data_IF_988592777973
#
_entry.id   IF_988592777973
#
_cell.length_a   1.000
_cell.length_b   1.000
_cell.length_c   1.000
_cell.angle_alpha   90.00
_cell.angle_beta   90.00
_cell.angle_gamma   90.00
#
_symmetry.space_group_name_H-M   'P 1'
#
loop_
_entity.id
_entity.type
_entity.pdbx_description
1 polymer ?
#
# COMPACT_ATOMS: atom_id res chain seq x y z
N UNK A 1 -32.19 4.45 -71.50
CA UNK A 1 -32.58 3.30 -71.09
C UNK A 1 -32.04 2.63 -69.83
N UNK A 2 -31.86 2.77 -68.55
CA UNK A 2 -31.59 2.57 -67.39
C UNK A 2 -32.22 1.19 -66.87
N UNK A 3 -31.84 -0.15 -66.79
CA UNK A 3 -32.79 -0.99 -65.95
C UNK A 3 -32.03 -0.90 -64.54
N UNK A 4 -32.78 -0.69 -63.51
CA UNK A 4 -32.63 -0.69 -62.22
C UNK A 4 -33.39 -2.01 -61.77
N UNK A 5 -32.32 -3.20 -61.91
CA UNK A 5 -32.62 -4.64 -60.86
C UNK A 5 -32.89 -4.25 -59.64
N UNK A 6 -34.42 -3.81 -59.31
CA UNK A 6 -34.92 -4.03 -58.08
C UNK A 6 -34.38 -5.48 -57.44
N UNK A 7 -33.15 -5.76 -56.44
CA UNK A 7 -32.96 -7.42 -55.95
C UNK A 7 -33.87 -7.18 -54.79
N UNK A 8 -35.01 -7.37 -54.44
CA UNK A 8 -35.77 -8.53 -53.62
C UNK A 8 -35.46 -9.34 -52.77
N UNK A 9 -34.93 -8.60 -51.78
CA UNK A 9 -34.31 -9.31 -50.31
C UNK A 9 -35.61 -10.03 -50.02
N UNK A 10 -36.05 -11.05 -50.38
CA UNK A 10 -36.92 -12.22 -49.88
C UNK A 10 -36.39 -12.45 -48.24
N UNK A 11 -37.05 -12.15 -47.51
CA UNK A 11 -37.20 -12.81 -45.84
C UNK A 11 -36.71 -14.54 -46.11
N UNK A 12 -35.69 -15.11 -45.58
CA UNK A 12 -35.38 -16.22 -45.32
C UNK A 12 -36.55 -16.97 -44.52
N UNK A 13 -38.05 -17.48 -44.92
CA UNK A 13 -38.60 -17.95 -44.38
C UNK A 13 -37.91 -19.17 -44.15
N UNK A 14 -37.76 -19.24 -42.61
CA UNK A 14 -37.31 -20.56 -41.63
C UNK A 14 -38.39 -21.89 -41.83
N UNK A 15 -38.46 -22.30 -42.36
CA UNK A 15 -39.57 -23.15 -41.85
C UNK A 15 -39.77 -24.54 -40.48
N UNK A 16 -39.05 -24.06 -39.89
CA UNK A 16 -38.50 -24.33 -38.92
C UNK A 16 -37.97 -23.79 -37.39
N UNK A 17 -37.63 -23.79 -36.21
CA UNK A 17 -36.77 -22.98 -35.75
C UNK A 17 -35.45 -23.72 -35.01
N UNK A 18 -34.67 -22.71 -35.00
CA UNK A 18 -33.15 -22.88 -35.12
C UNK A 18 -32.98 -23.33 -33.41
N UNK A 19 -31.58 -23.28 -32.80
CA UNK A 19 -30.86 -23.58 -32.03
C UNK A 19 -31.74 -22.77 -30.74
N UNK A 20 -32.03 -24.13 -29.95
CA UNK A 20 -32.80 -23.82 -28.51
C UNK A 20 -32.20 -22.50 -27.56
N UNK A 21 -33.12 -22.10 -26.96
CA UNK A 21 -32.56 -20.74 -26.08
C UNK A 21 -31.65 -20.89 -25.05
N UNK A 22 -30.45 -20.39 -24.70
CA UNK A 22 -29.56 -20.57 -23.82
C UNK A 22 -30.09 -19.96 -21.98
N UNK A 23 -29.41 -20.76 -21.48
CA UNK A 23 -29.35 -20.13 -20.04
C UNK A 23 -28.67 -20.29 -19.26
N UNK A 24 -27.94 -19.17 -18.36
CA UNK A 24 -27.11 -20.00 -17.14
C UNK A 24 -27.14 -20.68 -16.63
N UNK A 25 -29.05 -20.37 -15.79
CA UNK A 25 -28.85 -21.68 -14.57
C UNK A 25 -29.15 -23.42 -15.23
N UNK A 26 -29.76 -23.36 -16.57
CA UNK A 26 -30.54 -24.14 -16.90
C UNK A 26 -29.37 -25.38 -18.49
N UNK A 27 -29.11 -26.29 -18.61
CA UNK A 27 -29.09 -27.18 -19.62
C UNK A 27 -29.94 -27.79 -20.09
N UNK A 28 -30.01 -27.67 -21.55
CA UNK A 28 -30.58 -28.79 -22.55
C UNK A 28 -30.55 -29.84 -22.33
N UNK A 29 -32.14 -30.98 -21.72
CA UNK A 29 -31.87 -32.38 -21.96
C UNK A 29 -31.69 -33.19 -23.23
N UNK A 30 -30.52 -33.39 -23.88
CA UNK A 30 -30.17 -34.14 -24.22
C UNK A 30 -29.48 -33.05 -25.67
N UNK A 31 -29.38 -33.89 -26.56
CA UNK A 31 -28.27 -33.11 -27.53
C UNK A 31 -29.20 -32.12 -28.78
N UNK A 32 -29.19 -31.21 -29.14
CA UNK A 32 -29.45 -30.02 -29.87
C UNK A 32 -29.79 -30.64 -31.28
N UNK A 33 -30.76 -30.82 -31.92
CA UNK A 33 -31.29 -30.69 -33.34
C UNK A 33 -30.95 -29.95 -34.26
N UNK A 34 -30.46 -30.02 -35.36
CA UNK A 34 -29.62 -28.91 -36.12
C UNK A 34 -31.26 -27.98 -36.57
N UNK A 35 -32.64 -28.96 -36.64
CA UNK A 35 -33.95 -28.34 -36.46
C UNK A 35 -35.16 -28.11 -36.12
N UNK A 36 -35.97 -27.50 -35.27
CA UNK A 36 -37.08 -27.89 -34.77
C UNK A 36 -38.35 -27.60 -35.92
N UNK A 37 -39.21 -28.27 -35.71
CA UNK A 37 -41.03 -28.31 -36.55
C UNK A 37 -41.69 -27.33 -35.37
N UNK A 38 -42.68 -26.90 -35.69
CA UNK A 38 -43.59 -25.63 -35.07
C UNK A 38 -44.14 -26.92 -34.28
N UNK A 39 -44.72 -26.93 -32.94
CA UNK A 39 -45.30 -27.76 -31.72
C UNK A 39 -43.91 -29.00 -31.47
N UNK A 40 -42.75 -28.68 -31.91
CA UNK A 40 -41.85 -29.63 -30.97
C UNK A 40 -41.32 -29.21 -29.85
N UNK A 41 -40.86 -29.61 -28.66
CA UNK A 41 -40.84 -29.95 -28.04
C UNK A 41 -39.03 -29.70 -27.51
N UNK A 42 -38.43 -28.88 -26.63
CA UNK A 42 -37.65 -29.14 -25.74
C UNK A 42 -37.54 -29.37 -24.07
N UNK A 43 -36.70 -29.56 -23.52
CA UNK A 43 -36.87 -29.79 -22.11
C UNK A 43 -35.61 -29.51 -21.59
N UNK A 44 -35.35 -28.64 -20.37
CA UNK A 44 -34.30 -28.40 -19.63
C UNK A 44 -34.16 -28.59 -18.47
N UNK A 45 -32.92 -29.47 -17.98
CA UNK A 45 -32.60 -29.79 -16.74
C UNK A 45 -31.57 -28.30 -15.55
N UNK A 46 -31.66 -28.31 -14.42
CA UNK A 46 -31.05 -27.21 -13.55
C UNK A 46 -29.35 -27.80 -14.15
N UNK A 47 -28.49 -26.85 -14.08
CA UNK A 47 -27.35 -27.44 -14.04
C UNK A 47 -26.87 -27.59 -13.02
N UNK A 48 -25.47 -28.13 -13.08
CA UNK A 48 -24.61 -29.06 -11.27
C UNK A 48 -24.82 -27.14 -10.31
N UNK A 49 -25.14 -27.87 -9.65
CA UNK A 49 -24.77 -26.46 -8.47
C UNK A 49 -26.13 -25.85 -8.30
N UNK A 50 -27.37 -25.76 -9.55
CA UNK A 50 -28.34 -24.91 -9.31
C UNK A 50 -29.63 -26.46 -8.87
N UNK A 51 -30.92 -25.84 -8.66
CA UNK A 51 -31.83 -25.96 -8.22
C UNK A 51 -33.37 -25.47 -8.82
N UNK A 52 -34.40 -26.20 -8.75
CA UNK A 52 -35.78 -25.87 -9.51
C UNK A 52 -35.64 -24.71 -8.80
N UNK A 53 -36.60 -23.75 -9.03
CA UNK A 53 -37.14 -22.38 -8.01
C UNK A 53 -38.01 -22.94 -7.83
N UNK A 54 -38.83 -22.47 -6.68
CA UNK A 54 -39.99 -22.42 -5.82
C UNK A 54 -41.12 -21.40 -6.06
N UNK A 55 -42.30 -21.28 -6.44
CA UNK A 55 -43.33 -22.27 -7.23
C UNK A 55 -42.31 -22.58 -8.73
N UNK A 56 -42.93 -23.79 -8.78
CA UNK A 56 -41.95 -24.21 -9.96
C UNK A 56 -42.44 -23.73 -11.32
N UNK A 57 -41.07 -23.10 -12.21
CA UNK A 57 -41.38 -22.05 -13.23
C UNK A 57 -41.19 -23.08 -14.37
N UNK A 58 -41.84 -23.25 -15.29
CA UNK A 58 -41.51 -24.15 -16.61
C UNK A 58 -39.84 -24.10 -16.91
N UNK A 59 -39.80 -25.78 -17.25
CA UNK A 59 -38.37 -25.72 -17.86
C UNK A 59 -38.62 -26.28 -19.83
N UNK A 60 -39.48 -25.36 -20.20
CA UNK A 60 -39.72 -26.07 -21.74
C UNK A 60 -40.00 -25.09 -22.22
N UNK A 61 -39.18 -25.04 -23.47
CA UNK A 61 -39.65 -24.20 -24.80
C UNK A 61 -40.54 -25.01 -25.90
N UNK A 62 -41.55 -24.16 -26.74
CA UNK A 62 -41.86 -25.26 -27.74
C UNK A 62 -41.95 -24.41 -28.92
N UNK A 63 -41.61 -24.64 -30.15
CA UNK A 63 -41.28 -23.99 -31.35
C UNK A 63 -43.41 -23.67 -31.69
N UNK A 64 -43.19 -22.34 -31.97
CA UNK A 64 -44.46 -21.87 -32.20
C UNK A 64 -44.97 -21.96 -34.31
N UNK A 65 -46.25 -21.81 -34.51
CA UNK A 65 -46.06 -22.07 -35.70
C UNK A 65 -45.49 -20.81 -36.81
N UNK A 66 -44.96 -19.60 -35.66
CA UNK A 66 -44.14 -18.47 -36.30
C UNK A 66 -42.49 -18.90 -36.41
N UNK A 67 -42.13 -20.21 -36.40
CA UNK A 67 -41.26 -20.46 -36.06
C UNK A 67 -40.11 -20.09 -35.43
N UNK A 68 -40.60 -19.37 -34.13
CA UNK A 68 -40.10 -18.89 -32.76
C UNK A 68 -40.02 -19.70 -31.65
N UNK A 69 -38.84 -19.84 -30.74
CA UNK A 69 -39.84 -20.54 -29.54
C UNK A 69 -40.51 -19.71 -28.20
N UNK A 70 -41.23 -20.30 -27.73
CA UNK A 70 -42.02 -19.76 -27.00
C UNK A 70 -41.10 -18.93 -25.85
N UNK A 71 -41.88 -18.23 -25.63
CA UNK A 71 -41.02 -17.62 -24.40
C UNK A 71 -40.02 -18.44 -22.79
N UNK A 72 -39.53 -18.40 -22.73
CA UNK A 72 -39.03 -18.95 -21.50
C UNK A 72 -38.26 -18.34 -20.81
N UNK A 73 -37.85 -17.86 -19.12
CA UNK A 73 -37.18 -17.44 -18.48
C UNK A 73 -36.60 -18.70 -17.55
N UNK A 74 -35.15 -18.13 -16.54
CA UNK A 74 -34.53 -18.52 -15.86
C UNK A 74 -35.48 -19.30 -14.91
N UNK A 75 -35.44 -20.90 -14.45
CA UNK A 75 -36.19 -21.56 -13.61
C UNK A 75 -35.45 -22.14 -12.98
N UNK A 76 -33.79 -22.20 -12.64
CA UNK A 76 -33.39 -22.90 -11.32
C UNK A 76 -32.73 -21.35 -10.97
N UNK A 77 -32.39 -22.20 -9.83
CA UNK A 77 -31.40 -20.85 -8.76
C UNK A 77 -30.45 -22.00 -7.74
N UNK A 78 -29.29 -21.12 -7.66
CA UNK A 78 -27.82 -21.38 -7.49
C UNK A 78 -28.45 -22.50 -5.82
N UNK A 79 -27.58 -23.70 -5.30
CA UNK A 79 -27.76 -24.20 -4.27
C UNK A 79 -27.24 -23.70 -3.42
N UNK A 80 -27.63 -24.55 -2.38
CA UNK A 80 -26.89 -23.55 -0.95
C UNK A 80 -25.94 -24.36 -0.36
N UNK A 81 -24.92 -24.14 0.13
CA UNK A 81 -23.56 -25.04 0.58
C UNK A 81 -24.96 -25.05 2.42
N UNK A 82 -24.53 -26.07 2.88
CA UNK A 82 -24.44 -25.67 4.56
C UNK A 82 -23.57 -24.04 5.26
N UNK A 83 -24.64 -23.42 6.18
CA UNK A 83 -24.66 -22.46 6.68
C UNK A 83 -23.66 -22.75 7.71
N UNK A 84 -22.11 -22.43 8.07
CA UNK A 84 -21.18 -22.11 8.90
C UNK A 84 -20.99 -21.61 9.76
N UNK A 85 -20.61 -22.37 10.96
CA UNK A 85 -21.22 -21.28 12.12
C UNK A 85 -19.35 -20.79 12.88
N UNK A 86 -19.34 -19.35 13.34
CA UNK A 86 -17.99 -19.33 13.89
C UNK A 86 -17.50 -20.54 14.75
N UNK A 87 -15.95 -20.83 14.53
CA UNK A 87 -15.38 -21.57 14.89
C UNK A 87 -14.91 -21.02 16.46
N UNK A 88 -14.80 -22.02 17.46
CA UNK A 88 -14.30 -21.73 19.07
C UNK A 88 -12.99 -20.37 18.73
N UNK A 89 -13.09 -19.09 19.18
CA UNK A 89 -11.90 -18.30 19.61
C UNK A 89 -11.87 -17.85 17.81
N UNK A 90 -12.84 -17.50 17.01
CA UNK A 90 -13.29 -16.99 15.62
C UNK A 90 -14.49 -16.45 15.34
N UNK A 91 -14.10 -15.83 13.79
CA UNK A 91 -14.97 -15.55 13.26
C UNK A 91 -15.48 -16.10 11.62
N UNK A 92 -16.42 -16.35 10.83
CA UNK A 92 -16.30 -16.31 9.89
C UNK A 92 -17.30 -15.48 9.09
N UNK A 93 -16.86 -14.94 8.06
CA UNK A 93 -17.39 -13.55 6.96
C UNK A 93 -17.40 -13.87 6.14
N UNK A 94 -18.91 -14.26 5.24
CA UNK A 94 -19.44 -14.73 3.93
C UNK A 94 -19.50 -13.74 2.60
N UNK A 95 -18.52 -14.02 2.02
CA UNK A 95 -18.43 -12.45 1.19
C UNK A 95 -19.74 -12.36 0.33
N UNK A 96 -20.28 -11.30 0.34
CA UNK A 96 -21.33 -10.56 -0.02
C UNK A 96 -22.27 -11.40 0.99
N UNK A 97 -22.42 -11.90 2.48
CA UNK A 97 -23.36 -12.30 2.85
C UNK A 97 -24.16 -13.76 2.97
N UNK A 98 -23.44 -14.29 1.43
CA UNK A 98 -23.97 -15.43 0.54
C UNK A 98 -23.12 -16.96 0.57
N UNK A 99 -24.16 -17.94 1.06
CA UNK A 99 -23.67 -19.08 1.08
C UNK A 99 -24.11 -20.20 -0.09
N UNK A 100 -24.51 -19.57 -1.37
CA UNK A 100 -24.83 -19.84 -2.23
C UNK A 100 -23.25 -20.43 -3.03
N UNK A 101 -23.74 -21.57 -4.31
CA UNK A 101 -22.60 -22.48 -4.75
C UNK A 101 -21.84 -21.10 -5.23
N UNK A 102 -20.69 -20.92 -5.30
CA UNK A 102 -19.60 -20.28 -5.90
C UNK A 102 -19.17 -19.08 -4.77
N UNK A 103 -19.89 -19.08 -3.58
CA UNK A 103 -19.39 -18.12 -2.41
C UNK A 103 -18.27 -18.86 -1.87
N UNK A 104 -17.89 -17.65 -1.11
CA UNK A 104 -16.52 -17.83 -0.37
C UNK A 104 -16.68 -17.14 1.17
N UNK A 105 -16.50 -18.42 2.30
CA UNK A 105 -16.32 -18.00 3.64
C UNK A 105 -14.97 -17.89 3.74
N UNK A 106 -14.36 -16.59 4.90
CA UNK A 106 -13.46 -16.30 5.19
C UNK A 106 -13.13 -16.49 6.76
N UNK A 107 -12.31 -16.60 7.19
CA UNK A 107 -11.94 -17.22 8.42
C UNK A 107 -11.06 -16.63 9.42
N UNK A 108 -11.10 -16.22 10.34
CA UNK A 108 -10.46 -15.04 11.10
C UNK A 108 -10.35 -15.17 12.73
N UNK A 109 -9.43 -15.76 13.26
CA UNK A 109 -9.12 -16.00 14.66
C UNK A 109 -9.46 -15.02 15.20
N UNK A 110 -9.49 -14.86 16.88
CA UNK A 110 -9.92 -13.52 17.72
C UNK A 110 -8.24 -13.67 18.30
N UNK A 111 -7.81 -12.72 18.58
CA UNK A 111 -7.03 -11.62 19.20
C UNK A 111 -6.17 -13.01 20.23
N UNK A 112 -4.81 -12.98 19.83
CA UNK A 112 -4.28 -14.31 20.80
C UNK A 112 -4.76 -15.98 20.44
N UNK A 113 -5.51 -15.86 19.02
CA UNK A 113 -5.22 -17.00 18.20
C UNK A 113 -4.81 -17.06 17.10
N UNK A 114 -4.04 -18.29 16.99
CA UNK A 114 -3.71 -18.67 15.44
C UNK A 114 -4.48 -20.16 14.40
N UNK A 115 -4.45 -19.85 13.02
CA UNK A 115 -5.17 -20.38 12.25
C UNK A 115 -4.65 -21.37 12.04
N UNK A 116 -5.47 -22.53 12.15
CA UNK A 116 -4.97 -24.07 11.64
C UNK A 116 -5.83 -24.82 10.85
N UNK A 117 -5.75 -24.86 9.41
CA UNK A 117 -6.38 -24.88 8.76
C UNK A 117 -6.34 -24.45 7.34
N UNK A 118 -7.55 -24.29 6.49
CA UNK A 118 -8.09 -23.25 5.40
C UNK A 118 -8.90 -21.87 5.52
N UNK A 119 -7.89 -20.92 5.44
CA UNK A 119 -8.37 -19.31 5.80
C UNK A 119 -9.75 -18.98 4.83
N UNK A 120 -10.06 -19.64 3.78
CA UNK A 120 -11.15 -19.56 2.97
C UNK A 120 -11.61 -20.69 2.66
N UNK A 121 -12.86 -20.78 2.63
CA UNK A 121 -13.67 -21.93 2.07
C UNK A 121 -14.57 -21.64 0.77
N UNK A 122 -14.75 -22.30 -0.46
CA UNK A 122 -15.47 -21.98 -1.78
C UNK A 122 -16.44 -23.02 -1.40
N UNK A 123 -17.86 -23.09 -1.52
CA UNK A 123 -19.17 -23.68 -2.07
C UNK A 123 -18.62 -23.54 -3.35
N UNK A 124 -18.42 -25.18 -3.56
CA UNK A 124 -18.27 -26.17 -4.66
C UNK A 124 -19.39 -27.08 -5.05
N UNK A 125 -18.53 -27.51 -5.65
CA UNK A 125 -20.11 -29.36 -6.63
C UNK A 125 -19.30 -30.39 -5.72
N UNK A 126 -19.90 -31.17 -4.70
CA UNK A 126 -19.53 -32.15 -4.17
C UNK A 126 -20.71 -33.27 -4.82
N UNK A 127 -20.60 -34.10 -5.36
CA UNK A 127 -20.80 -35.45 -6.17
C UNK A 127 -22.34 -33.92 -6.75
N UNK A 128 -23.17 -34.58 -6.74
CA UNK A 128 -24.95 -34.06 -7.07
C UNK A 128 -24.60 -32.61 -6.38
N UNK A 129 -24.61 -32.56 -5.23
CA UNK A 129 -24.81 -31.11 -4.28
C UNK A 129 -23.76 -30.23 -4.33
N UNK A 130 -23.79 -29.58 -3.48
CA UNK A 130 -23.29 -28.13 -2.86
C UNK A 130 -22.25 -28.50 -2.03
N UNK A 131 -21.21 -28.26 -1.95
CA UNK A 131 -20.83 -28.37 -0.25
C UNK A 131 -19.46 -27.25 -0.28
N UNK A 132 -18.59 -26.89 1.17
CA UNK A 132 -17.61 -26.36 1.30
C UNK A 132 -16.13 -27.31 1.05
N UNK A 133 -15.34 -26.80 0.34
CA UNK A 133 -14.34 -27.43 -0.55
C UNK A 133 -13.69 -28.14 0.73
N UNK A 134 -13.47 -27.59 1.98
CA UNK A 134 -12.85 -28.07 3.28
C UNK A 134 -13.63 -28.01 4.51
N UNK A 135 -12.98 -28.93 5.81
CA UNK A 135 -13.30 -28.42 6.78
C UNK A 135 -12.76 -27.09 7.81
N UNK A 136 -14.09 -26.63 8.79
CA UNK A 136 -13.88 -25.21 8.99
C UNK A 136 -12.54 -25.08 9.52
N UNK A 137 -11.98 -24.52 9.87
CA UNK A 137 -10.50 -24.00 10.80
C UNK A 137 -10.74 -24.17 12.19
N UNK A 138 -9.73 -24.25 12.67
CA UNK A 138 -9.38 -24.31 14.08
C UNK A 138 -8.55 -23.44 14.26
N UNK A 139 -9.20 -22.59 15.30
CA UNK A 139 -8.29 -21.30 16.48
C UNK A 139 -7.97 -21.84 17.50
N UNK A 140 -6.30 -22.04 17.47
CA UNK A 140 -5.87 -22.16 18.89
C UNK A 140 -4.73 -21.03 19.73
N UNK A 141 -4.68 -21.56 20.89
CA UNK A 141 -3.59 -20.59 21.89
C UNK A 141 -2.49 -19.96 20.74
N UNK A 142 -2.37 -18.77 20.74
CA UNK A 142 -1.06 -18.67 20.62
C UNK A 142 0.08 -18.48 22.20
N UNK A 143 0.69 -19.26 21.61
CA UNK A 143 2.36 -19.70 22.83
C UNK A 143 3.35 -19.21 21.98
N UNK A 144 4.18 -19.26 22.50
CA UNK A 144 5.79 -18.63 22.46
C UNK A 144 6.83 -19.34 23.08
N UNK A 145 7.46 -20.61 22.87
CA UNK A 145 8.66 -21.17 23.74
C UNK A 145 9.62 -19.86 24.12
N UNK A 146 10.41 -20.40 25.26
CA UNK A 146 11.45 -19.63 25.49
C UNK A 146 12.16 -19.12 25.08
N UNK A 147 12.32 -17.58 24.65
CA UNK A 147 13.72 -16.96 23.96
C UNK A 147 15.00 -17.54 24.20
N UNK A 148 15.68 -17.04 23.21
CA UNK A 148 16.85 -17.38 23.28
C UNK A 148 17.63 -17.57 24.38
N UNK A 149 18.61 -17.97 25.09
CA UNK A 149 19.37 -17.07 25.95
C UNK A 149 20.52 -16.80 25.34
N UNK A 150 21.10 -15.58 26.19
CA UNK A 150 22.32 -14.75 25.43
C UNK A 150 23.55 -14.44 26.21
N UNK A 151 24.63 -14.70 25.33
CA UNK A 151 25.89 -14.62 26.52
C UNK A 151 25.89 -12.95 27.04
N UNK A 152 26.60 -13.40 28.40
CA UNK A 152 26.59 -12.21 28.98
C UNK A 152 25.38 -11.17 29.46
N UNK A 153 24.23 -12.12 29.12
CA UNK A 153 23.03 -10.95 29.18
C UNK A 153 21.65 -12.41 29.91
N UNK A 154 20.78 -11.77 30.50
CA UNK A 154 19.86 -12.25 31.35
C UNK A 154 18.30 -11.87 30.66
N UNK A 155 17.53 -12.38 30.96
CA UNK A 155 15.76 -11.84 30.64
C UNK A 155 14.76 -11.66 31.74
N UNK A 156 13.90 -10.97 31.82
CA UNK A 156 13.32 -11.15 32.90
C UNK A 156 12.18 -11.92 32.88
N UNK A 157 11.65 -13.04 34.09
CA UNK A 157 10.51 -13.89 34.12
C UNK A 157 10.95 -15.27 33.16
N UNK A 158 11.66 -15.79 33.84
CA UNK A 158 11.66 -17.29 32.95
C UNK A 158 10.33 -18.30 33.26
N UNK A 159 10.10 -19.24 31.71
CA UNK A 159 8.88 -19.71 31.69
C UNK A 159 8.95 -20.74 30.12
N UNK A 160 8.84 -21.36 30.62
CA UNK A 160 8.58 -23.01 29.41
C UNK A 160 7.35 -22.06 28.49
N UNK A 161 6.46 -21.87 28.53
CA UNK A 161 5.58 -20.84 27.58
C UNK A 161 5.22 -19.78 28.09
N UNK A 162 4.92 -18.56 26.95
CA UNK A 162 4.99 -17.09 26.70
C UNK A 162 3.55 -17.29 26.30
N UNK A 163 2.47 -16.33 26.88
CA UNK A 163 1.11 -16.10 26.32
C UNK A 163 1.29 -14.70 25.33
N UNK A 164 0.48 -14.54 24.11
CA UNK A 164 0.41 -13.64 23.16
C UNK A 164 0.37 -12.23 23.98
N UNK A 165 1.48 -11.40 23.60
CA UNK A 165 1.44 -10.23 23.84
C UNK A 165 2.64 -10.10 25.34
N UNK A 166 2.79 -11.37 25.89
CA UNK A 166 3.48 -11.25 27.19
C UNK A 166 5.07 -10.76 26.50
N UNK A 167 5.52 -10.33 27.52
CA UNK A 167 6.95 -9.40 26.93
C UNK A 167 8.03 -10.09 28.23
N UNK A 168 9.23 -10.31 27.16
CA UNK A 168 10.23 -10.46 27.43
C UNK A 168 11.28 -9.61 28.04
N UNK A 169 12.30 -8.74 28.92
CA UNK A 169 13.04 -7.54 28.32
C UNK A 169 14.30 -8.18 28.74
N UNK A 170 15.72 -8.02 27.77
CA UNK A 170 16.74 -8.53 27.81
C UNK A 170 17.32 -7.30 28.59
N UNK A 171 18.50 -7.67 29.54
CA UNK A 171 20.18 -7.13 29.72
C UNK A 171 20.96 -7.44 30.11
N UNK A 172 22.13 -6.69 29.93
CA UNK A 172 23.25 -7.62 29.86
C UNK A 172 23.86 -7.59 31.95
N UNK A 173 24.64 -8.35 32.23
CA UNK A 173 25.61 -9.05 32.97
C UNK A 173 26.19 -7.95 33.47
N UNK A 174 26.30 -7.10 34.77
CA UNK A 174 27.70 -6.28 34.38
C UNK A 174 29.25 -7.31 34.37
N UNK A 175 29.93 -6.74 33.55
CA UNK A 175 31.21 -6.94 33.25
C UNK A 175 32.25 -7.29 34.07
N UNK A 176 32.57 -8.18 34.13
CA UNK A 176 34.20 -8.37 35.10
C UNK A 176 35.30 -8.12 34.29
N UNK A 177 35.24 -7.26 33.74
CA UNK A 177 36.51 -6.41 32.30
C UNK A 177 36.48 -5.08 32.43
N UNK A 178 37.39 -4.05 32.33
CA UNK A 178 37.62 -2.79 32.18
C UNK A 178 36.37 -2.24 31.71
N UNK A 179 35.78 -2.95 30.73
CA UNK A 179 34.50 -1.92 30.13
C UNK A 179 33.59 -2.88 30.16
N UNK A 180 32.43 -1.70 30.03
CA UNK A 180 30.98 -2.77 30.22
C UNK A 180 30.16 -3.25 28.50
N UNK A 181 29.44 -4.38 28.84
CA UNK A 181 28.57 -4.38 27.93
C UNK A 181 27.51 -3.95 27.61
N UNK A 182 27.54 -3.67 25.91
CA UNK A 182 26.46 -3.19 25.56
C UNK A 182 25.36 -4.10 24.85
N UNK A 183 24.14 -3.60 24.86
CA UNK A 183 23.10 -4.67 24.66
C UNK A 183 23.37 -3.80 23.06
N UNK A 184 23.10 -4.62 22.09
CA UNK A 184 23.20 -4.51 20.53
C UNK A 184 22.04 -5.93 20.07
N UNK A 185 20.79 -4.89 19.62
CA UNK A 185 19.64 -5.28 19.10
C UNK A 185 18.55 -5.08 19.86
N UNK A 186 17.55 -4.96 20.03
CA UNK A 186 15.94 -4.42 20.33
C UNK A 186 16.31 -5.43 21.72
N UNK A 187 15.53 -4.09 22.65
CA UNK A 187 15.79 -5.28 24.27
C UNK A 187 14.74 -5.92 24.93
N UNK A 188 13.43 -5.35 24.14
CA UNK A 188 11.68 -6.15 24.16
C UNK A 188 11.28 -7.11 23.39
N UNK A 189 11.21 -8.41 23.53
CA UNK A 189 10.47 -9.40 22.75
C UNK A 189 9.28 -9.54 23.43
N UNK A 190 8.22 -9.44 22.55
CA UNK A 190 6.60 -9.86 22.27
C UNK A 190 6.59 -11.07 21.65
N UNK A 191 6.13 -11.80 22.33
CA UNK A 191 4.99 -13.14 21.55
C UNK A 191 3.87 -12.31 20.40
N UNK A 192 4.29 -12.61 19.03
CA UNK A 192 3.50 -11.99 18.06
C UNK A 192 2.46 -12.60 17.22
N UNK A 193 3.16 -14.50 17.40
CA UNK A 193 2.45 -15.62 16.59
C UNK A 193 3.29 -16.73 17.32
N UNK A 194 2.56 -18.14 17.25
CA UNK A 194 2.85 -19.16 17.78
C UNK A 194 4.16 -19.53 17.28
N UNK A 195 4.96 -19.77 18.55
CA UNK A 195 6.73 -19.51 18.76
C UNK A 195 7.27 -18.68 17.99
N UNK A 196 6.75 -17.08 17.55
CA UNK A 196 7.56 -16.31 17.14
C UNK A 196 7.37 -15.11 17.94
N UNK A 197 8.37 -15.01 18.24
CA UNK A 197 8.94 -13.16 18.99
C UNK A 197 8.89 -12.09 17.72
N UNK A 198 8.68 -10.77 18.39
CA UNK A 198 8.90 -9.69 17.53
C UNK A 198 10.15 -9.53 17.10
N UNK A 199 11.11 -9.68 17.60
CA UNK A 199 12.59 -9.77 17.00
C UNK A 199 13.41 -10.81 17.41
N UNK A 200 14.73 -11.03 16.77
CA UNK A 200 15.86 -11.87 17.76
C UNK A 200 15.88 -11.06 18.72
N UNK A 201 16.37 -12.68 19.80
CA UNK A 201 17.09 -12.18 20.97
C UNK A 201 18.46 -11.03 20.97
N UNK A 202 18.82 -10.09 21.35
CA UNK A 202 19.81 -9.04 21.28
C UNK A 202 21.05 -9.86 21.96
N UNK A 203 22.41 -9.06 20.99
CA UNK A 203 23.92 -9.80 22.00
C UNK A 203 23.87 -8.43 22.94
N UNK A 204 24.76 -9.28 24.23
CA UNK A 204 25.74 -7.82 25.06
C UNK A 204 27.23 -8.76 25.00
N UNK A 205 28.04 -7.43 24.64
CA UNK A 205 28.85 -7.63 23.93
C UNK A 205 29.34 -6.50 24.40
N UNK A 206 31.07 -6.31 24.34
CA UNK A 206 31.33 -4.96 24.54
C UNK A 206 31.74 -4.17 23.14
N UNK A 207 31.25 -2.93 23.13
CA UNK A 207 30.95 -2.27 21.91
C UNK A 207 31.73 -0.74 22.34
N UNK A 208 32.79 -0.44 22.05
CA UNK A 208 33.70 0.71 22.32
C UNK A 208 34.69 1.13 21.22
N UNK A 209 34.38 2.85 21.00
CA UNK A 209 34.84 2.88 20.07
C UNK A 209 35.74 3.96 20.15
N UNK A 210 36.88 4.59 19.50
CA UNK A 210 38.18 5.04 19.62
C UNK A 210 37.86 6.00 20.56
N UNK A 211 38.57 7.24 21.19
CA UNK A 211 38.73 8.19 21.42
C UNK A 211 38.68 9.26 20.08
N UNK A 212 37.26 10.15 20.01
CA UNK A 212 37.19 10.57 18.80
C UNK A 212 38.37 11.52 18.49
N UNK A 213 39.38 12.20 17.91
CA UNK A 213 40.01 13.45 17.47
C UNK A 213 40.59 14.08 16.01
N UNK A 214 39.62 15.09 16.14
CA UNK A 214 39.74 15.84 14.68
C UNK A 214 40.42 17.39 14.48
N UNK A 215 41.57 16.80 13.84
CA UNK A 215 42.41 18.20 13.79
C UNK A 215 42.06 19.48 13.41
N UNK A 216 42.48 20.34 13.97
CA UNK A 216 41.66 21.73 14.11
C UNK A 216 40.24 21.86 14.46
N UNK A 217 39.42 20.92 15.00
CA UNK A 217 38.26 20.58 15.77
C UNK A 217 38.69 20.75 16.92
N UNK A 218 37.40 20.55 17.92
CA UNK A 218 36.99 20.39 19.20
C UNK A 218 35.65 19.42 19.45
N UNK A 219 35.58 18.66 20.30
CA UNK A 219 34.21 17.93 20.62
C UNK A 219 34.17 19.44 21.46
N UNK A 220 32.32 19.52 20.52
CA UNK A 220 31.22 20.51 21.08
C UNK A 220 30.33 19.93 22.30
N UNK A 221 29.93 19.04 22.09
CA UNK A 221 29.16 18.29 23.09
C UNK A 221 29.34 16.41 23.28
N UNK A 222 29.13 15.79 24.24
CA UNK A 222 29.09 14.50 24.20
C UNK A 222 30.52 13.81 24.56
N UNK A 223 31.00 14.74 25.13
CA UNK A 223 32.58 14.20 25.68
C UNK A 223 31.99 13.53 27.26
N UNK A 224 32.95 12.27 27.05
CA UNK A 224 33.23 11.15 27.50
C UNK A 224 34.63 10.81 28.06
N UNK A 225 34.59 9.73 28.97
CA UNK A 225 35.97 9.03 29.17
C UNK A 225 36.14 8.08 28.28
N UNK A 226 34.91 6.98 28.28
CA UNK A 226 34.60 6.15 27.12
C UNK A 226 33.40 6.28 26.08
N UNK A 227 33.37 5.81 25.20
CA UNK A 227 32.48 5.77 24.28
C UNK A 227 31.86 4.40 23.88
N UNK A 228 30.63 4.06 24.69
CA UNK A 228 29.96 2.69 24.46
C UNK A 228 28.69 2.78 23.26
N UNK A 229 28.24 1.48 23.03
CA UNK A 229 27.52 1.53 22.21
C UNK A 229 26.47 3.05 21.82
N UNK A 230 26.09 3.55 20.60
CA UNK A 230 25.00 4.77 20.39
C UNK A 230 25.06 5.52 20.94
N UNK A 231 27.11 5.84 22.30
CA UNK A 231 27.03 7.48 22.45
C UNK A 231 27.68 7.99 21.07
N UNK A 232 27.05 9.48 21.06
CA UNK A 232 27.37 10.66 20.26
C UNK A 232 28.03 11.41 20.56
N UNK A 233 28.82 11.94 19.76
CA UNK A 233 30.10 13.04 19.71
C UNK A 233 29.47 13.81 18.84
N UNK A 234 29.33 15.42 18.72
CA UNK A 234 29.20 16.74 17.85
C UNK A 234 30.44 17.59 18.10
N UNK A 235 30.96 17.90 17.12
CA UNK A 235 32.09 18.19 16.39
C UNK A 235 31.87 19.91 16.18
N UNK A 236 32.83 20.81 16.38
CA UNK A 236 33.06 22.24 15.81
C UNK A 236 34.56 22.41 15.17
N UNK A 237 34.65 22.82 14.35
CA UNK A 237 35.98 23.54 13.88
C UNK A 237 36.39 24.72 14.68
N UNK A 238 37.90 24.83 15.19
CA UNK A 238 38.37 26.03 15.52
C UNK A 238 38.14 27.34 14.55
N UNK A 239 38.37 28.43 14.64
CA UNK A 239 38.26 29.76 14.35
C UNK A 239 38.97 29.64 12.99
N UNK A 240 38.30 30.19 11.64
CA UNK A 240 38.84 29.89 10.32
C UNK A 240 38.93 28.62 9.52
N UNK A 241 38.90 27.44 10.38
CA UNK A 241 38.68 26.35 9.66
C UNK A 241 36.96 26.26 9.64
N UNK A 242 36.92 25.37 8.22
CA UNK A 242 35.37 24.69 7.99
C UNK A 242 35.33 23.10 8.46
N UNK A 243 34.46 23.30 8.65
CA UNK A 243 34.30 21.32 9.09
C UNK A 243 33.46 20.75 7.55
N UNK A 244 33.93 19.87 6.92
CA UNK A 244 33.68 18.47 5.89
C UNK A 244 33.49 17.48 6.48
N UNK A 245 31.82 16.93 5.99
CA UNK A 245 31.44 16.10 6.79
C UNK A 245 30.40 15.77 7.30
N UNK A 246 29.64 14.90 8.16
CA UNK A 246 29.28 15.02 9.22
C UNK A 246 29.87 15.95 10.83
N UNK A 247 28.95 16.98 10.91
CA UNK A 247 29.53 17.38 12.55
C UNK A 247 29.01 16.49 13.41
N UNK A 248 28.24 15.44 13.20
CA UNK A 248 27.70 14.56 14.27
C UNK A 248 28.07 13.17 14.38
N UNK A 249 28.22 12.37 14.81
CA UNK A 249 28.96 10.80 14.77
C UNK A 249 28.43 10.05 15.88
N UNK A 250 28.06 8.70 15.54
CA UNK A 250 27.79 7.46 16.27
C UNK A 250 28.55 6.64 16.75
N UNK A 251 28.70 5.93 17.62
CA UNK A 251 29.52 5.04 17.80
C UNK A 251 28.35 3.61 17.41
N UNK A 252 28.46 2.74 16.38
CA UNK A 252 27.44 1.85 15.90
C UNK A 252 28.22 0.70 16.39
N UNK A 253 27.01 -0.48 16.07
CA UNK A 253 26.89 -1.57 17.20
C UNK A 253 28.68 -2.77 16.77
N UNK A 254 29.89 -2.12 15.75
CA UNK A 254 31.17 -2.90 15.56
C UNK A 254 32.32 -2.10 16.03
N UNK A 255 31.82 -0.98 16.83
CA UNK A 255 32.88 -0.47 17.67
C UNK A 255 33.60 0.78 16.78
N UNK A 256 32.96 0.99 15.64
CA UNK A 256 33.24 2.14 14.70
C UNK A 256 32.50 3.63 14.90
N UNK A 257 32.80 4.51 14.37
CA UNK A 257 32.32 5.93 14.62
C UNK A 257 31.61 5.81 13.21
N UNK A 258 30.35 6.68 13.18
CA UNK A 258 29.59 6.35 11.85
C UNK A 258 28.31 7.80 12.43
N UNK A 259 28.19 8.44 11.21
CA UNK A 259 29.56 8.80 9.57
C UNK A 259 31.10 9.09 10.16
N UNK A 260 32.06 8.47 9.30
CA UNK A 260 33.01 8.58 9.51
C UNK A 260 33.86 9.93 9.97
N UNK A 261 34.52 10.39 10.64
CA UNK A 261 34.90 11.62 11.78
C UNK A 261 35.30 12.61 10.50
N UNK A 262 34.39 14.01 10.77
CA UNK A 262 34.89 14.71 9.45
C UNK A 262 36.18 15.36 9.81
N UNK A 263 36.85 16.41 8.61
CA UNK A 263 37.96 17.11 8.84
C UNK A 263 37.83 18.35 8.81
N UNK A 264 38.30 19.26 9.66
CA UNK A 264 38.65 20.46 9.49
C UNK A 264 39.51 21.30 8.75
N UNK A 265 39.10 22.26 7.41
CA UNK A 265 39.94 22.70 6.50
C UNK A 265 40.11 24.51 6.00
N UNK A 266 41.01 24.71 5.97
CA UNK A 266 40.95 26.39 5.54
C UNK A 266 40.53 26.60 4.60
N UNK A 267 40.21 25.59 3.53
CA UNK A 267 39.44 26.20 2.23
C UNK A 267 38.41 26.69 2.35
N UNK A 268 37.56 28.03 1.59
CA UNK A 268 36.51 28.27 1.19
C UNK A 268 35.88 27.12 0.03
N UNK A 269 34.76 26.36 0.49
CA UNK A 269 34.05 25.26 -0.37
C UNK A 269 34.06 26.40 -1.93
N UNK A 270 34.96 25.60 -2.91
CA UNK A 270 34.18 26.61 -4.19
C UNK A 270 33.04 26.23 -4.50
N UNK A 271 32.22 27.73 -4.90
CA UNK A 271 31.81 28.37 -5.57
C UNK A 271 31.69 27.37 -6.87
N UNK A 272 30.57 26.80 -7.57
CA UNK A 272 30.82 26.74 -9.00
C UNK A 272 30.95 27.65 -9.78
N UNK A 273 31.67 27.65 -10.78
CA UNK A 273 32.46 28.68 -11.90
C UNK A 273 31.44 29.00 -13.17
N UNK A 274 31.05 30.22 -13.25
CA UNK A 274 30.48 30.80 -14.10
C UNK A 274 30.96 30.69 -15.08
N UNK A 275 30.91 30.88 -16.20
CA UNK A 275 31.48 30.60 -17.32
C UNK A 275 32.36 31.64 -17.66
N UNK A 276 33.29 32.30 -18.16
CA UNK A 276 33.92 33.59 -18.67
C UNK A 276 33.66 33.72 -20.16
N UNK A 277 33.11 34.69 -20.85
CA UNK A 277 33.02 34.87 -22.13
C UNK A 277 33.86 36.49 -22.29
N UNK A 278 35.00 36.13 -23.54
CA UNK A 278 35.43 36.35 -23.70
C UNK A 278 35.42 37.64 -25.00
N UNK A 279 35.76 38.93 -24.47
CA UNK A 279 35.98 40.32 -25.39
C UNK A 279 36.67 39.76 -26.94
N UNK A 280 36.44 39.95 -28.32
CA UNK A 280 37.80 40.10 -28.94
C UNK A 280 37.41 41.15 -29.78
N UNK A 281 38.37 41.93 -30.81
CA UNK A 281 37.95 43.47 -31.03
C UNK A 281 37.68 43.64 -32.42
N UNK A 282 37.09 44.36 -33.40
CA UNK A 282 37.64 45.18 -34.29
C UNK A 282 37.11 45.18 -35.75
N UNK A 283 37.16 46.00 -36.68
CA UNK A 283 37.30 47.54 -36.73
C UNK A 283 36.77 48.87 -37.53
N UNK A 284 36.89 49.54 -37.33
CA UNK A 284 36.71 50.74 -37.68
C UNK A 284 35.97 51.51 -39.21
N UNK A 285 35.25 52.18 -39.96
CA UNK A 285 35.44 53.05 -41.10
C UNK A 285 34.55 54.21 -40.28
N UNK A 286 34.59 55.53 -40.41
CA UNK A 286 34.08 56.46 -40.23
C UNK A 286 33.22 57.05 -41.66
N UNK A 287 32.30 58.03 -42.18
CA UNK A 287 31.68 59.11 -41.85
C UNK A 287 30.64 59.80 -42.31
N UNK A 288 29.85 60.48 -41.82
CA UNK A 288 28.89 61.34 -42.61
C UNK A 288 27.35 60.82 -42.83
N UNK A 289 26.37 61.18 -42.70
CA UNK A 289 26.42 62.51 -43.19
C UNK A 289 24.12 62.24 -42.56
N UNK A 290 24.09 63.66 -41.84
CA UNK A 290 22.17 63.93 -41.41
C UNK A 290 21.80 64.82 -42.18
N UNK A 291 20.21 64.95 -42.44
CA UNK A 291 19.42 65.40 -41.13
C UNK A 291 18.21 64.98 -41.23
N UNK A 292 17.18 65.76 -39.93
CA UNK A 292 15.84 66.01 -39.78
C UNK A 292 14.93 64.91 -40.10
N UNK A 293 13.83 65.01 -38.97
CA UNK A 293 13.36 66.24 -38.03
C UNK A 293 12.34 66.04 -37.29
N UNK A 294 12.03 66.69 -36.39
CA UNK A 294 10.47 66.92 -35.64
C UNK A 294 9.77 65.67 -34.65
N UNK A 295 10.03 65.60 -33.16
CA UNK A 295 9.20 66.49 -32.39
C UNK A 295 7.76 66.66 -32.40
N UNK A 296 7.48 67.15 -30.97
CA UNK A 296 7.57 67.01 -29.51
C UNK A 296 6.55 66.15 -28.75
N UNK A 297 7.14 65.86 -27.67
CA UNK A 297 6.42 65.69 -26.29
C UNK A 297 5.48 66.69 -25.82
N UNK A 298 4.81 66.91 -24.20
CA UNK A 298 4.14 65.76 -23.35
C UNK A 298 2.93 66.07 -22.74
N UNK A 299 2.44 65.53 -22.08
CA UNK A 299 1.62 66.18 -20.92
C UNK A 299 1.33 65.51 -19.71
N UNK A 300 2.03 65.57 -18.37
CA UNK A 300 2.19 65.09 -17.47
C UNK A 300 0.83 65.85 -16.45
N UNK A 301 0.19 64.96 -15.63
CA UNK A 301 -0.38 65.74 -13.91
C UNK A 301 -1.44 64.62 -13.78
N UNK A 302 -1.40 64.20 -12.65
CA UNK A 302 -1.68 64.77 -11.39
C UNK A 302 -1.98 63.93 -9.91
N UNK A 303 -1.62 63.78 -8.91
CA UNK A 303 -2.29 63.18 -7.69
C UNK A 303 -3.46 64.23 -6.93
N UNK A 304 -4.41 63.72 -6.13
CA UNK A 304 -4.49 64.63 -4.93
C UNK A 304 -4.90 63.37 -3.82
N UNK A 305 -4.40 63.67 -2.47
CA UNK A 305 -4.55 63.05 -1.21
C UNK A 305 -5.86 63.68 -0.30
N UNK A 306 -6.48 63.17 0.31
CA UNK A 306 -7.06 63.14 1.56
C UNK A 306 -7.81 62.82 2.37
N UNK A 307 -7.10 62.19 3.77
CA UNK A 307 -7.77 61.64 4.76
C UNK A 307 -8.81 61.09 5.11
N UNK A 308 -8.99 60.04 5.67
CA UNK A 308 -10.14 60.25 6.68
C UNK A 308 -10.53 58.50 7.37
N UNK A 309 -10.12 58.12 8.71
CA UNK A 309 -10.97 57.23 9.20
C UNK A 309 -10.67 55.66 9.12
N UNK A 310 -10.12 54.84 10.21
CA UNK A 310 -9.85 53.56 10.64
C UNK A 310 -11.30 52.97 11.88
N UNK A 311 -11.30 52.08 11.80
CA UNK A 311 -10.80 50.45 11.66
C UNK A 311 -12.07 49.33 11.32
N UNK A 312 -11.92 48.14 10.68
CA UNK A 312 -12.18 46.66 11.40
C UNK A 312 -11.42 45.76 9.85
N UNK A 313 -10.60 44.95 10.52
CA UNK A 313 -10.74 43.37 10.45
C UNK A 313 -11.16 43.30 9.47
N UNK A 314 -10.94 42.02 8.39
CA UNK A 314 -9.53 40.84 8.54
C UNK A 314 -9.45 40.50 6.92
N UNK A 315 -7.88 40.39 6.76
CA UNK A 315 -7.34 40.10 5.43
C UNK A 315 -7.39 38.08 5.46
N UNK A 316 -7.27 37.93 4.14
CA UNK A 316 -7.77 36.42 3.80
C UNK A 316 -6.23 36.11 2.61
N UNK A 317 -5.19 35.74 2.68
CA UNK A 317 -4.32 35.63 2.02
C UNK A 317 -4.16 34.56 1.72
N UNK A 318 -4.51 34.22 0.35
CA UNK A 318 -3.84 33.08 -1.10
C UNK A 318 -2.84 32.78 -1.37
N UNK A 319 -2.45 31.37 -1.51
CA UNK A 319 -0.92 31.07 -1.89
C UNK A 319 -1.37 29.79 -3.21
N UNK A 320 -0.94 30.63 -4.51
CA UNK A 320 -0.90 29.33 -5.78
C UNK A 320 -0.01 28.19 -5.65
N UNK A 321 -0.04 27.20 -6.15
CA UNK A 321 0.52 25.68 -5.99
C UNK A 321 1.39 25.46 -7.41
N UNK A 322 2.09 25.67 -7.56
CA UNK A 322 3.23 24.96 -8.89
C UNK A 322 3.41 23.47 -9.07
N UNK A 323 3.49 22.64 -9.73
CA UNK A 323 3.56 21.24 -10.11
C UNK A 323 4.80 20.77 -11.23
N UNK A 324 5.60 20.01 -11.10
CA UNK A 324 6.39 19.47 -12.30
C UNK A 324 6.44 18.23 -12.02
N UNK A 325 6.60 16.91 -13.24
CA UNK A 325 6.25 15.95 -13.84
C UNK A 325 7.02 14.44 -13.27
N UNK A 326 6.00 13.67 -13.46
CA UNK A 326 6.03 12.47 -13.55
C UNK A 326 6.98 11.52 -14.55
N UNK A 327 7.35 10.40 -13.95
CA UNK A 327 8.33 9.81 -14.62
C UNK A 327 7.70 8.20 -14.83
N UNK A 328 7.58 7.78 -15.82
CA UNK A 328 6.66 6.66 -15.83
C UNK A 328 7.57 5.11 -15.77
N UNK A 329 7.14 4.45 -14.57
CA UNK A 329 7.80 2.65 -15.04
C UNK A 329 6.57 1.88 -14.83
N UNK A 330 6.29 0.99 -16.14
CA UNK A 330 5.78 -0.15 -15.80
C UNK A 330 5.56 -1.20 -14.68
N UNK A 331 4.23 -2.25 -14.54
CA UNK A 331 4.17 -3.20 -13.58
C UNK A 331 4.59 -4.21 -13.93
N UNK A 332 5.92 -5.04 -13.61
CA UNK A 332 5.92 -6.52 -13.38
C UNK A 332 6.99 -6.50 -12.23
N UNK A 333 6.20 -7.45 -11.12
CA UNK A 333 6.53 -7.46 -9.89
C UNK A 333 5.57 -6.83 -8.87
N UNK A 334 4.42 -7.49 -8.52
CA UNK A 334 4.36 -7.11 -7.40
C UNK A 334 3.40 -8.49 -6.42
N UNK A 335 4.21 -9.04 -6.23
CA UNK A 335 3.69 -10.18 -5.13
C UNK A 335 3.97 -10.27 -3.67
N UNK A 336 3.59 -9.98 -2.65
CA UNK A 336 4.44 -10.20 -1.26
C UNK A 336 4.32 -8.84 -0.85
N UNK A 337 3.37 -8.12 -0.71
CA UNK A 337 3.35 -7.03 0.38
C UNK A 337 1.85 -7.39 1.19
N UNK A 338 1.78 -8.63 1.70
CA UNK A 338 0.55 -9.18 2.89
C UNK A 338 0.97 -9.17 4.32
N UNK A 339 2.53 -8.82 4.66
CA UNK A 339 2.78 -8.62 5.92
C UNK A 339 3.69 -7.31 6.92
N UNK A 340 3.23 -6.02 6.46
CA UNK A 340 3.31 -4.78 7.04
C UNK A 340 2.28 -4.75 8.63
N UNK A 341 2.80 -4.61 9.28
CA UNK A 341 2.60 -4.49 10.67
C UNK A 341 2.38 -2.79 11.11
N UNK A 342 1.25 -1.93 10.30
CA UNK A 342 1.35 -0.81 10.50
C UNK A 342 0.23 -0.40 12.06
N UNK A 343 0.82 0.34 12.61
CA UNK A 343 0.19 0.61 14.17
C UNK A 343 -0.69 1.91 13.81
N UNK A 344 -1.93 1.69 13.25
CA UNK A 344 -2.81 3.09 13.20
C UNK A 344 -3.07 3.46 14.41
N UNK A 345 -2.49 4.98 14.89
CA UNK A 345 -2.84 5.51 16.33
C UNK A 345 -3.91 6.09 15.90
N UNK A 346 -5.06 6.86 16.36
CA UNK A 346 -5.89 7.59 16.34
C UNK A 346 -5.73 9.07 17.00
N UNK A 347 -6.03 10.20 16.48
CA UNK A 347 -5.65 11.23 17.64
C UNK A 347 -6.94 12.32 17.62
N UNK A 348 -7.14 12.71 18.20
CA UNK A 348 -8.28 14.02 18.48
C UNK A 348 -8.65 14.65 17.09
N UNK A 349 -10.09 14.24 16.55
CA UNK A 349 -10.48 15.13 14.95
C UNK A 349 -10.47 14.20 14.18
N UNK A 350 -10.68 14.41 13.21
CA UNK A 350 -11.00 13.83 11.26
C UNK A 350 -9.89 13.49 10.87
N UNK A 351 -8.29 13.57 11.30
CA UNK A 351 -7.88 12.65 10.82
C UNK A 351 -6.41 11.62 11.37
N UNK A 352 -5.78 10.81 10.41
CA UNK A 352 -5.14 9.58 10.54
C UNK A 352 -3.83 9.94 10.60
N UNK A 353 -2.61 9.59 11.37
CA UNK A 353 -1.68 9.04 11.00
C UNK A 353 -0.90 8.13 11.34
N UNK A 354 -0.01 8.09 9.57
CA UNK A 354 0.58 6.61 9.79
C UNK A 354 2.52 6.93 9.75
N UNK A 355 2.55 6.28 10.95
CA UNK A 355 4.42 6.11 11.25
C UNK A 355 5.02 5.75 10.66
N UNK A 356 5.86 5.79 9.39
CA UNK A 356 6.62 4.29 9.00
C UNK A 356 8.09 4.67 8.91
N UNK A 357 8.89 4.00 9.33
CA UNK A 357 10.68 4.59 8.63
C UNK A 357 11.30 6.25 9.20
N UNK A 358 10.88 6.36 10.23
CA UNK A 358 11.00 7.99 10.25
C UNK A 358 10.16 9.10 9.33
N UNK A 359 9.08 8.74 8.73
CA UNK A 359 8.31 10.06 7.73
C UNK A 359 6.42 9.28 8.92
N UNK A 360 6.21 10.65 8.76
CA UNK A 360 4.95 11.10 9.74
C UNK A 360 4.00 11.59 8.13
N UNK A 361 3.02 10.43 7.86
CA UNK A 361 2.19 10.93 6.75
C UNK A 361 0.59 11.15 7.42
N UNK A 362 0.00 12.34 7.24
CA UNK A 362 -1.17 12.74 7.64
C UNK A 362 -2.34 13.24 6.59
N UNK A 363 -3.64 12.57 6.59
CA UNK A 363 -4.51 11.98 6.14
C UNK A 363 -5.73 13.11 6.41
N UNK A 364 -6.55 13.59 5.76
CA UNK A 364 -7.88 13.90 5.93
C UNK A 364 -8.79 13.28 6.00
N UNK A 365 -10.10 13.16 5.93
CA UNK A 365 -10.97 12.12 5.75
C UNK A 365 -11.64 11.48 4.25
N UNK A 366 -11.65 10.52 3.80
CA UNK A 366 -12.16 9.81 3.03
C UNK A 366 -13.94 9.60 3.26
N UNK A 367 -14.37 10.60 2.24
CA UNK A 367 -15.90 10.63 2.12
C UNK A 367 -15.67 8.93 1.30
N UNK A 368 -17.00 8.12 1.45
CA UNK A 368 -18.02 7.22 0.73
C UNK A 368 -17.91 6.91 -0.67
N UNK A 369 -17.07 7.75 -1.64
CA UNK A 369 -16.53 7.06 -3.06
C UNK A 369 -14.89 7.05 -3.68
N UNK A 370 -14.27 7.57 -2.50
CA UNK A 370 -12.69 7.68 -2.85
C UNK A 370 -11.65 7.12 -1.66
N UNK A 371 -11.37 6.27 -1.88
CA UNK A 371 -10.22 5.75 -1.15
C UNK A 371 -9.45 4.40 -2.09
N UNK A 372 -9.37 4.36 -2.96
CA UNK A 372 -8.26 3.88 -3.85
C UNK A 372 -7.91 5.02 -4.92
N UNK A 373 -6.67 4.89 -4.43
CA UNK A 373 -5.25 5.53 -5.31
C UNK A 373 -4.00 4.99 -4.79
N UNK A 374 -3.73 3.77 -4.94
CA UNK A 374 -2.69 3.79 -5.61
C UNK A 374 -2.58 3.29 -7.29
N UNK A 375 -2.39 4.00 -8.15
CA UNK A 375 -2.44 3.89 -9.39
C UNK A 375 -2.91 4.43 -10.10
N UNK A 376 -2.85 6.27 -10.42
CA UNK A 376 -3.11 6.78 -11.87
C UNK A 376 -1.96 6.79 -12.65
N UNK A 377 -1.93 6.00 -13.53
CA UNK A 377 -1.40 6.06 -15.00
C UNK A 377 -1.76 5.42 -16.14
#
# INVERSE_FOLDING_TARGET
MLLVVLVLLLPSVSDACGDPPRFETMRLRGAPKPRYGPGERVQYDCRLGFKPIIPLRPRSAVCEDDNTWSALEEACTRKSCPNLGDPVNGQVYFVNGSVLFGSQAHFVCNQGFYLIGARILYCEISENNVNWNDDSPICEKILCSTPGNIKNGRFTVYKDEYQYNEIVIYMCDPSNGPDEYSLVGESTLICVDYDRWSSDPPECKVVKCDYPVVEHGMILSGFRRKFYYKAQVVFKCNQGFYLHGSSTIVCNANSVWEPKLPTCTKVPVAVPTEPSTTHASGPRPNTTTAPSSTGPRPNTTTVPSSTGLHPATTATSSHTAYVSPTVDLEPEYFEDFADLHIKIQQLFGDTYVLNYHQSVFVFPRCSSHCCDYFFCT
#
